data_IF_722007810324
#
_entry.id   IF_722007810324
#
_cell.length_a   1.000
_cell.length_b   1.000
_cell.length_c   1.000
_cell.angle_alpha   90.00
_cell.angle_beta   90.00
_cell.angle_gamma   90.00
#
_symmetry.space_group_name_H-M   'P 1'
#
loop_
_entity.id
_entity.type
_entity.pdbx_description
1 polymer ?
#
# COMPACT_ATOMS: atom_id res chain seq x y z
N UNK A 1 13.69 -14.56 18.36
CA UNK A 1 12.28 -14.12 17.72
C UNK A 1 12.42 -14.24 15.88
N UNK A 2 11.57 -15.09 15.53
CA UNK A 2 12.44 -14.78 13.81
C UNK A 2 11.63 -13.91 13.28
N UNK A 3 12.18 -12.61 12.35
CA UNK A 3 12.20 -11.71 11.74
C UNK A 3 10.75 -12.48 10.83
N UNK A 4 11.17 -13.65 9.96
CA UNK A 4 10.71 -14.06 9.22
C UNK A 4 8.54 -14.14 9.72
N UNK A 5 8.96 -14.88 10.88
CA UNK A 5 7.99 -15.26 11.53
C UNK A 5 6.84 -13.97 11.57
N UNK A 6 7.73 -12.84 12.28
CA UNK A 6 6.68 -11.48 11.92
C UNK A 6 6.47 -11.20 11.23
N UNK A 7 6.82 -11.00 10.09
CA UNK A 7 6.27 -10.82 8.48
C UNK A 7 5.38 -11.29 8.13
N UNK A 8 5.45 -12.88 8.54
CA UNK A 8 4.14 -14.14 7.78
C UNK A 8 3.20 -13.54 8.77
N UNK A 9 3.27 -13.02 10.27
CA UNK A 9 1.73 -13.01 10.71
C UNK A 9 1.27 -11.30 10.27
N UNK A 10 1.85 -10.40 9.52
CA UNK A 10 1.45 -8.76 9.39
C UNK A 10 1.40 -9.14 7.93
N UNK A 11 1.64 -10.09 7.25
CA UNK A 11 1.19 -10.43 5.60
C UNK A 11 -0.24 -11.22 5.74
N UNK A 12 -0.31 -12.01 6.53
CA UNK A 12 -1.66 -13.14 6.70
C UNK A 12 -2.59 -12.25 7.58
N UNK A 13 -2.75 -11.67 8.55
CA UNK A 13 -3.42 -11.23 9.51
C UNK A 13 -3.95 -9.41 9.36
N UNK A 14 -2.61 -8.78 9.64
CA UNK A 14 -2.55 -7.03 8.90
C UNK A 14 -2.58 -6.06 10.07
N UNK A 15 -4.18 -5.57 9.90
CA UNK A 15 -4.92 -4.60 10.53
C UNK A 15 -5.91 -5.53 11.21
N UNK A 16 -6.16 -6.45 11.14
CA UNK A 16 -7.91 -7.24 10.82
C UNK A 16 -8.04 -7.03 12.62
N UNK A 17 -8.79 -6.35 13.31
CA UNK A 17 -9.19 -6.99 14.54
C UNK A 17 -9.67 -8.07 15.09
N UNK A 18 -10.27 -8.67 14.13
CA UNK A 18 -11.03 -10.15 14.42
C UNK A 18 -10.40 -11.10 14.45
N UNK A 19 -9.00 -11.29 13.87
CA UNK A 19 -8.06 -12.14 13.99
C UNK A 19 -6.64 -12.52 15.46
N UNK A 20 -6.46 -13.10 15.46
CA UNK A 20 -5.19 -13.34 16.59
C UNK A 20 -6.00 -12.35 18.01
N UNK A 21 -7.19 -11.81 18.17
CA UNK A 21 -7.89 -11.10 19.35
C UNK A 21 -7.16 -9.60 18.98
N UNK A 22 -6.70 -9.04 17.77
CA UNK A 22 -5.93 -8.17 17.43
C UNK A 22 -4.86 -7.88 18.12
N UNK A 23 -4.09 -8.97 18.29
CA UNK A 23 -2.36 -8.62 19.08
C UNK A 23 -1.59 -7.92 17.93
N UNK A 24 -1.69 -8.79 16.82
CA UNK A 24 -0.98 -8.23 15.35
C UNK A 24 -1.14 -6.77 15.45
N UNK A 25 -2.60 -6.13 15.27
CA UNK A 25 -3.02 -4.65 15.26
C UNK A 25 -2.46 -3.71 16.24
N UNK A 26 -2.48 -4.17 17.37
CA UNK A 26 -2.35 -3.32 18.64
C UNK A 26 -0.70 -3.52 18.97
N UNK A 27 -0.07 -4.77 18.32
CA UNK A 27 1.30 -4.35 18.67
C UNK A 27 1.99 -3.19 17.48
N UNK A 28 1.22 -3.05 16.63
CA UNK A 28 1.54 -1.83 15.51
C UNK A 28 0.81 -0.89 15.32
N UNK A 29 0.11 -0.67 15.88
CA UNK A 29 -0.68 0.65 15.88
C UNK A 29 -0.16 1.52 16.22
N UNK A 30 0.48 2.06 17.24
CA UNK A 30 1.59 3.18 17.57
C UNK A 30 2.30 3.64 16.77
N UNK A 31 3.08 2.32 16.29
CA UNK A 31 3.66 2.68 14.80
C UNK A 31 2.90 3.42 13.74
N UNK A 32 1.85 2.94 13.36
CA UNK A 32 1.26 3.12 11.95
C UNK A 32 0.19 4.09 12.04
N UNK A 33 0.07 4.98 13.75
CA UNK A 33 -0.89 6.00 13.85
C UNK A 33 0.04 7.06 13.73
N UNK A 34 1.43 6.98 13.63
CA UNK A 34 2.49 8.28 13.97
C UNK A 34 3.03 8.29 12.23
N UNK A 35 2.61 7.36 11.64
CA UNK A 35 2.85 7.43 10.21
C UNK A 35 1.77 7.51 9.54
N UNK A 36 0.42 7.50 9.71
CA UNK A 36 -0.49 7.97 9.32
C UNK A 36 -1.02 9.66 9.57
N UNK A 37 -0.28 10.01 10.45
CA UNK A 37 -0.01 11.77 11.12
C UNK A 37 1.10 12.23 10.19
N UNK A 38 2.28 11.03 9.73
CA UNK A 38 3.06 11.91 8.95
C UNK A 38 2.44 11.86 7.19
N UNK A 39 1.77 11.27 6.86
CA UNK A 39 0.87 11.19 5.71
C UNK A 39 -0.33 12.45 5.77
N UNK A 40 -1.00 12.57 6.57
CA UNK A 40 -1.52 13.90 7.13
C UNK A 40 -1.04 15.42 6.83
N UNK A 41 0.29 14.99 7.31
CA UNK A 41 1.03 16.64 7.12
C UNK A 41 1.14 16.77 6.07
N UNK A 42 1.87 15.56 5.46
CA UNK A 42 2.76 15.42 3.82
C UNK A 42 1.65 15.88 2.85
N UNK A 43 0.26 15.78 2.58
CA UNK A 43 -0.58 16.02 2.09
C UNK A 43 -1.83 17.70 2.27
N UNK A 44 -1.29 18.07 3.82
CA UNK A 44 -1.54 19.54 4.20
C UNK A 44 -0.58 20.16 3.46
N UNK A 45 0.43 19.82 3.45
CA UNK A 45 1.67 20.72 3.03
C UNK A 45 1.76 21.13 1.31
N UNK A 46 0.98 19.77 0.62
CA UNK A 46 1.13 20.13 -0.76
C UNK A 46 0.12 20.93 -1.22
N UNK A 47 -1.35 20.86 -0.06
CA UNK A 47 -2.50 21.80 -0.23
C UNK A 47 -2.06 23.30 0.27
N UNK A 48 -1.28 23.41 0.84
CA UNK A 48 -1.13 24.49 0.69
C UNK A 48 -0.35 25.41 0.60
N UNK A 49 0.56 24.62 -0.85
CA UNK A 49 1.39 24.62 -1.47
C UNK A 49 1.01 24.93 -2.98
N UNK A 50 -0.16 24.39 -3.10
CA UNK A 50 -0.99 24.05 -4.42
C UNK A 50 -2.18 24.25 -3.86
N UNK A 51 -3.16 25.29 -3.53
CA UNK A 51 -4.76 25.32 -3.13
C UNK A 51 -5.74 25.11 -3.71
N UNK A 52 -5.69 25.36 -5.05
CA UNK A 52 -6.42 24.73 -6.13
C UNK A 52 -6.24 22.95 -6.55
N UNK A 53 -5.50 22.23 -5.79
CA UNK A 53 -5.36 21.08 -6.16
C UNK A 53 -5.51 20.36 -5.36
N UNK A 54 -7.06 19.55 -5.10
CA UNK A 54 -7.24 18.32 -4.43
C UNK A 54 -5.96 17.49 -4.44
N UNK A 55 -6.05 16.75 -3.36
CA UNK A 55 -5.23 15.19 -3.87
C UNK A 55 -7.01 14.52 -3.42
N UNK A 56 -7.07 13.64 -4.76
CA UNK A 56 -7.77 12.81 -5.22
C UNK A 56 -7.99 11.66 -4.31
N UNK A 57 -6.72 10.70 -4.50
CA UNK A 57 -6.93 9.34 -4.15
C UNK A 57 -5.53 9.38 -3.41
N UNK A 58 -5.17 8.35 -2.57
CA UNK A 58 -3.99 7.61 -2.22
C UNK A 58 -3.55 6.10 -2.94
N UNK A 59 -2.75 5.86 -3.72
CA UNK A 59 -2.47 4.96 -4.32
C UNK A 59 -1.16 3.89 -3.59
N UNK A 60 -1.40 3.10 -3.04
CA UNK A 60 -0.93 2.08 -2.40
C UNK A 60 -0.34 1.23 -2.80
N UNK A 61 1.37 0.49 -2.72
CA UNK A 61 2.11 0.45 -3.73
C UNK A 61 3.07 -0.61 -3.13
N UNK A 62 3.81 -1.60 -3.30
CA UNK A 62 4.88 -2.47 -2.52
C UNK A 62 4.10 -2.75 -1.58
N UNK A 63 4.75 -2.74 0.14
CA UNK A 63 4.23 -3.88 0.83
C UNK A 63 3.28 -3.27 1.35
N UNK A 64 2.90 -2.00 1.54
CA UNK A 64 1.38 -1.42 2.50
C UNK A 64 0.62 -2.04 1.15
N UNK A 65 0.04 -2.34 0.16
CA UNK A 65 -0.62 -3.20 -0.93
C UNK A 65 -1.27 -4.64 -0.39
N UNK A 66 0.16 -5.36 0.18
CA UNK A 66 0.19 -6.73 0.54
C UNK A 66 -0.33 -7.12 1.96
N UNK A 67 -0.53 -5.60 2.97
CA UNK A 67 -1.35 -5.87 4.15
C UNK A 67 -2.62 -5.65 4.32
N UNK A 68 -3.21 -6.88 4.86
CA UNK A 68 -4.47 -6.60 5.20
C UNK A 68 -5.13 -5.85 5.80
N UNK A 69 -6.52 -4.80 5.57
CA UNK A 69 -7.20 -3.70 6.00
C UNK A 69 -6.06 -2.21 6.32
N UNK A 70 -5.11 -1.81 5.20
CA UNK A 70 -4.31 -1.08 5.32
C UNK A 70 -4.86 0.00 5.10
N UNK A 71 -4.99 -0.19 3.86
CA UNK A 71 -6.17 1.11 3.10
C UNK A 71 -7.08 1.57 3.54
N UNK A 72 -8.06 0.52 4.17
CA UNK A 72 -9.13 1.18 5.11
C UNK A 72 -8.49 2.38 6.60
N UNK A 73 -7.60 1.80 6.85
CA UNK A 73 -7.18 1.89 7.86
C UNK A 73 -6.16 3.60 7.62
N UNK A 74 -5.79 3.51 6.18
CA UNK A 74 -5.35 4.98 5.84
C UNK A 74 -6.47 5.62 5.44
N UNK A 75 -7.40 5.42 4.88
CA UNK A 75 -8.72 5.88 4.54
C UNK A 75 -9.34 6.73 5.56
N UNK A 76 -9.29 6.20 7.13
CA UNK A 76 -10.33 6.34 8.28
C UNK A 76 -9.26 7.44 8.73
N UNK A 77 -7.87 7.25 8.41
CA UNK A 77 -7.08 8.34 9.28
C UNK A 77 -6.74 10.03 8.07
N UNK A 78 -6.42 9.71 7.06
CA UNK A 78 -6.59 10.92 5.84
C UNK A 78 -7.59 11.11 5.88
N UNK A 79 -9.16 10.82 5.50
CA UNK A 79 -10.09 11.16 4.69
C UNK A 79 -9.82 10.93 3.22
N UNK A 80 -9.09 10.37 2.82
CA UNK A 80 -9.03 10.35 1.36
C UNK A 80 -9.17 8.72 1.35
N UNK A 81 -9.28 8.60 -0.29
CA UNK A 81 -9.38 7.03 -0.44
C UNK A 81 -7.58 6.70 -0.86
N UNK A 82 -8.23 5.49 0.08
CA UNK A 82 -6.73 4.67 -0.40
C UNK A 82 -6.62 3.50 -1.19
N UNK A 83 -6.84 3.13 -2.15
CA UNK A 83 -6.69 2.54 -2.80
C UNK A 83 -5.75 1.44 -3.42
N UNK A 84 -5.29 0.05 -3.60
CA UNK A 84 -4.42 -1.06 -3.94
C UNK A 84 -4.08 -0.19 -5.16
N UNK A 85 -3.06 0.31 -5.97
CA UNK A 85 -2.55 0.27 -7.45
C UNK A 85 -2.29 -0.93 -7.47
N UNK A 86 -2.33 -0.88 -9.18
CA UNK A 86 -2.12 -2.07 -10.26
C UNK A 86 -1.28 -1.29 -10.78
N UNK A 87 0.38 -1.62 -10.92
CA UNK A 87 1.51 -1.74 -11.46
C UNK A 87 1.24 -2.15 -12.86
N UNK A 88 0.89 -3.27 -13.06
CA UNK A 88 0.46 -4.41 -14.11
C UNK A 88 -0.52 -3.71 -15.02
N UNK A 89 -1.82 -2.85 -14.86
CA UNK A 89 -2.42 -2.02 -15.98
C UNK A 89 -2.66 -2.33 -16.89
N UNK A 90 -1.04 -1.84 -17.47
CA UNK A 90 -0.58 -1.19 -19.00
C UNK A 90 0.02 -2.68 -19.48
N UNK A 91 0.44 -3.35 -18.64
CA UNK A 91 1.73 -4.13 -18.88
C UNK A 91 0.49 -5.82 -19.83
N UNK A 92 1.05 -6.23 -20.95
CA UNK A 92 0.36 -7.35 -21.26
C UNK A 92 1.68 -8.48 -20.98
N UNK A 93 0.88 -9.31 -20.75
CA UNK A 93 1.83 -10.64 -20.68
C UNK A 93 1.02 -12.00 -20.71
N UNK A 94 1.75 -13.13 -21.02
CA UNK A 94 0.96 -14.42 -21.16
C UNK A 94 0.27 -14.84 -20.01
N UNK A 95 -1.09 -15.31 -20.03
CA UNK A 95 -2.00 -15.84 -19.26
C UNK A 95 -1.62 -16.65 -18.43
N UNK A 96 -0.61 -17.39 -18.29
CA UNK A 96 0.18 -18.26 -17.49
C UNK A 96 1.42 -17.25 -16.34
N UNK A 97 1.65 -16.43 -16.68
CA UNK A 97 2.85 -15.70 -16.45
C UNK A 97 1.71 -14.55 -15.44
N UNK A 98 1.10 -14.15 -15.86
CA UNK A 98 0.23 -12.97 -14.86
C UNK A 98 -0.35 -14.47 -13.58
N UNK A 99 -0.99 -15.47 -13.52
CA UNK A 99 -1.15 -16.13 -12.39
C UNK A 99 -0.11 -16.56 -11.79
N UNK A 100 1.11 -16.81 -12.08
CA UNK A 100 2.43 -16.44 -10.78
C UNK A 100 2.75 -15.62 -10.81
N UNK A 101 2.32 -14.47 -11.18
CA UNK A 101 3.03 -13.02 -10.66
C UNK A 101 2.17 -12.51 -9.53
N UNK A 102 1.02 -12.84 -10.21
CA UNK A 102 -0.59 -12.29 -9.18
C UNK A 102 -0.34 -11.89 -7.40
N UNK A 103 0.55 -13.03 -7.45
CA UNK A 103 0.65 -12.58 -5.63
C UNK A 103 1.79 -11.49 -5.22
N UNK A 104 2.42 -11.57 -6.12
CA UNK A 104 3.91 -10.57 -6.12
C UNK A 104 3.62 -8.80 -6.77
N UNK A 105 2.71 -9.01 -7.66
CA UNK A 105 2.47 -8.12 -8.50
C UNK A 105 2.94 -6.51 -8.22
N UNK A 106 1.79 -6.07 -6.68
CA UNK A 106 2.28 -4.88 -6.48
C UNK A 106 3.69 -4.42 -5.65
N UNK A 107 4.70 -5.75 -5.91
CA UNK A 107 6.03 -5.23 -5.50
C UNK A 107 6.59 -4.96 -6.39
N UNK A 108 6.35 -4.49 -8.16
CA UNK A 108 7.18 -4.48 -9.37
C UNK A 108 6.70 -3.14 -9.71
N UNK A 109 5.98 -2.30 -8.95
CA UNK A 109 5.84 -0.91 -9.42
C UNK A 109 7.00 -0.11 -10.03
N UNK A 110 7.94 -0.23 -9.05
CA UNK A 110 9.64 0.29 -9.39
C UNK A 110 10.15 0.07 -10.40
N UNK A 111 10.37 -1.16 -10.73
CA UNK A 111 10.89 -1.91 -12.02
C UNK A 111 9.86 -1.72 -12.99
N UNK A 112 8.81 -1.98 -13.11
CA UNK A 112 7.83 -1.31 -14.27
C UNK A 112 8.67 -0.55 -14.63
N UNK A 113 7.55 0.78 -13.73
CA UNK A 113 8.17 2.14 -14.12
C UNK A 113 9.63 2.32 -14.85
N UNK A 114 10.47 1.59 -14.57
CA UNK A 114 11.80 1.97 -15.18
C UNK A 114 11.99 0.95 -16.37
N UNK A 115 11.09 -0.29 -16.55
CA UNK A 115 11.14 -0.89 -17.65
C UNK A 115 10.20 0.46 -19.07
N UNK A 116 9.51 1.05 -18.46
CA UNK A 116 8.46 1.77 -19.59
C UNK A 116 9.34 2.78 -19.87
N UNK A 117 10.58 3.48 -19.31
CA UNK A 117 11.55 4.42 -19.79
C UNK A 117 11.67 4.23 -21.37
N UNK A 118 11.96 3.15 -21.29
CA UNK A 118 12.28 2.67 -22.80
C UNK A 118 11.47 1.94 -24.06
N UNK A 119 10.33 2.33 -23.57
CA UNK A 119 8.59 1.76 -23.92
C UNK A 119 8.22 2.58 -25.14
N UNK A 120 9.12 2.87 -26.40
CA UNK A 120 8.30 3.44 -27.12
C UNK A 120 7.43 2.42 -27.78
N UNK A 121 5.95 2.77 -27.24
CA UNK A 121 4.36 2.22 -27.96
C UNK A 121 4.45 3.36 -29.02
#
# INVERSE_FOLDING_TARGET
VQEDQARQFILKFGLAPDKLEGQVYRAVESTLDNFASELVKSVKFFQTRYPNIQVGEVLLSGFAAAIPQFGEYLTSKTNIACNIGNPWQKVRVAQSDQQNLSSIASEFATVIGLAERNNQQ
#
